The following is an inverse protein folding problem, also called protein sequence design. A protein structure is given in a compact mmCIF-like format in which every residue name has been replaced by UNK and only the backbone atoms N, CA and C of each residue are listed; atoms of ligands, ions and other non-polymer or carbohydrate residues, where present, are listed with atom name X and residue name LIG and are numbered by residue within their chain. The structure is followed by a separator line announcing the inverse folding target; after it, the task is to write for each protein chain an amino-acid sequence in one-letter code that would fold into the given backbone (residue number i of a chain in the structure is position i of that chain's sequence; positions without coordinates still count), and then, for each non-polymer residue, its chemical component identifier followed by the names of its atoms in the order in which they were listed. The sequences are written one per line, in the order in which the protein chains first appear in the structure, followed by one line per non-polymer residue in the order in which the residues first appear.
data_IF_174724354708
#
_entry.id   IF_174724354708
#
_cell.length_a   1.000
_cell.length_b   1.000
_cell.length_c   1.000
_cell.angle_alpha   90.00
_cell.angle_beta   90.00
_cell.angle_gamma   90.00
#
_symmetry.space_group_name_H-M   'P 1'
#
loop_
_entity.id
_entity.type
_entity.pdbx_description
1 polymer ?
#
# COMPACT_ATOMS: atom_id res chain seq x y z
N UNK A 1 9.32 10.97 -11.19
CA UNK A 1 9.03 9.56 -11.07
C UNK A 1 8.23 8.99 -11.99
N UNK A 2 8.73 9.08 -13.34
CA UNK A 2 8.40 8.53 -14.76
C UNK A 2 6.93 7.06 -14.40
N UNK A 3 5.71 7.31 -14.14
CA UNK A 3 5.26 6.01 -14.66
C UNK A 3 5.13 6.00 -15.83
N UNK A 4 5.92 4.94 -16.25
CA UNK A 4 5.92 4.71 -18.23
C UNK A 4 4.47 4.79 -18.64
N UNK A 5 3.51 5.21 -19.61
CA UNK A 5 3.24 5.43 -20.18
C UNK A 5 2.54 4.17 -20.52
N UNK A 6 3.40 2.95 -20.91
CA UNK A 6 3.73 1.82 -21.75
C UNK A 6 2.88 1.08 -20.59
N UNK A 7 3.04 0.87 -19.36
CA UNK A 7 2.60 0.47 -17.84
C UNK A 7 0.97 1.08 -18.00
N UNK A 8 0.36 1.72 -18.15
CA UNK A 8 -1.35 1.65 -17.55
C UNK A 8 -2.03 0.63 -18.14
N UNK A 9 -2.87 -0.38 -16.88
CA UNK A 9 -3.12 -1.26 -17.49
C UNK A 9 -2.61 -2.24 -17.32
N UNK A 10 -1.40 -2.66 -16.99
CA UNK A 10 -0.72 -4.07 -17.74
C UNK A 10 -0.97 -4.67 -16.29
N UNK A 11 -1.17 -5.82 -16.24
CA UNK A 11 -1.58 -6.60 -15.21
C UNK A 11 -0.05 -7.61 -14.34
N UNK A 12 0.03 -8.30 -13.57
CA UNK A 12 1.13 -9.55 -12.90
C UNK A 12 1.54 -10.14 -14.25
N UNK A 13 0.70 -10.68 -14.69
CA UNK A 13 0.63 -11.66 -15.63
C UNK A 13 1.60 -11.37 -17.16
N UNK A 14 1.40 -9.94 -17.05
CA UNK A 14 1.83 -9.74 -18.35
C UNK A 14 3.32 -9.32 -18.37
N UNK A 15 3.59 -9.60 -16.87
CA UNK A 15 5.23 -9.59 -16.26
C UNK A 15 5.69 -10.84 -16.36
N UNK A 16 5.20 -11.71 -16.43
CA UNK A 16 5.73 -12.75 -16.55
C UNK A 16 6.19 -13.61 -17.67
N UNK A 17 6.95 -14.52 -18.23
CA UNK A 17 7.32 -15.28 -19.43
C UNK A 17 6.28 -16.33 -19.80
N UNK A 18 6.55 -16.70 -20.71
CA UNK A 18 5.91 -18.59 -21.25
C UNK A 18 6.01 -19.57 -20.01
N UNK A 19 7.11 -19.56 -19.26
CA UNK A 19 7.40 -20.43 -18.30
C UNK A 19 7.22 -20.03 -17.14
N UNK A 20 6.16 -19.18 -16.61
CA UNK A 20 6.19 -18.67 -15.18
C UNK A 20 7.08 -18.10 -14.79
N UNK A 21 7.79 -17.61 -15.26
CA UNK A 21 9.21 -16.81 -14.51
C UNK A 21 8.96 -15.64 -14.92
N UNK A 22 9.38 -14.53 -13.98
CA UNK A 22 9.54 -13.32 -14.23
C UNK A 22 10.46 -12.81 -15.38
N UNK A 23 9.67 -11.89 -16.50
CA UNK A 23 10.40 -11.49 -17.71
C UNK A 23 11.38 -10.33 -16.98
N UNK A 24 12.54 -11.07 -17.17
CA UNK A 24 13.81 -9.57 -16.70
C UNK A 24 14.03 -8.69 -17.42
N UNK A 25 13.76 -9.05 -18.92
CA UNK A 25 14.06 -8.39 -20.38
C UNK A 25 13.11 -6.57 -20.09
N UNK A 26 11.94 -7.23 -19.74
CA UNK A 26 10.38 -6.59 -19.51
C UNK A 26 10.85 -5.32 -18.08
N UNK A 27 11.16 -6.36 -16.99
CA UNK A 27 11.36 -5.66 -15.54
C UNK A 27 12.92 -4.40 -15.61
N UNK A 28 13.91 -5.03 -16.25
CA UNK A 28 14.87 -4.20 -16.20
C UNK A 28 15.21 -2.82 -17.11
N UNK A 29 14.00 -2.89 -18.45
CA UNK A 29 13.51 -0.98 -18.72
C UNK A 29 12.88 -0.80 -17.80
N UNK A 30 12.17 -1.19 -16.70
CA UNK A 30 11.45 -0.24 -15.64
C UNK A 30 11.40 -0.20 -14.29
N UNK A 31 12.19 -1.34 -13.74
CA UNK A 31 12.87 -1.09 -12.04
C UNK A 31 14.39 -0.63 -12.51
N UNK A 32 14.66 -0.32 -11.24
CA UNK A 32 16.45 -0.07 -11.20
C UNK A 32 16.95 -1.53 -10.61
N UNK A 33 18.32 -2.37 -11.14
CA UNK A 33 18.30 -3.61 -10.51
C UNK A 33 18.42 -4.18 -9.03
N UNK A 34 18.51 -3.03 -8.37
CA UNK A 34 18.00 -3.63 -7.08
C UNK A 34 16.65 -4.34 -6.91
N UNK A 35 15.63 -3.50 -7.61
CA UNK A 35 14.60 -3.88 -6.98
C UNK A 35 14.59 -5.04 -8.36
N UNK A 36 15.06 -5.35 -9.32
CA UNK A 36 14.92 -6.69 -9.77
C UNK A 36 15.34 -7.84 -8.96
N UNK A 37 16.76 -7.77 -8.24
CA UNK A 37 17.28 -8.69 -7.67
C UNK A 37 16.14 -8.97 -6.32
N UNK A 38 15.63 -8.13 -5.85
CA UNK A 38 14.67 -8.72 -5.09
C UNK A 38 13.24 -9.11 -5.67
N UNK A 39 13.04 -9.01 -6.59
CA UNK A 39 11.71 -9.83 -7.35
C UNK A 39 12.15 -10.87 -7.66
N UNK A 40 13.51 -11.14 -8.30
CA UNK A 40 14.21 -12.79 -8.44
C UNK A 40 13.88 -13.63 -7.23
N UNK A 41 14.04 -13.04 -6.18
CA UNK A 41 13.77 -13.62 -4.70
C UNK A 41 12.77 -14.05 -4.75
N UNK A 42 11.76 -13.58 -5.15
CA UNK A 42 10.25 -14.01 -4.69
C UNK A 42 9.61 -14.66 -6.71
N UNK A 43 8.85 -15.60 -6.44
CA UNK A 43 8.46 -16.52 -7.37
C UNK A 43 7.18 -15.60 -7.65
N UNK A 44 6.77 -15.55 -9.53
CA UNK A 44 5.83 -14.84 -9.45
C UNK A 44 4.04 -14.95 -9.17
N UNK A 45 3.55 -14.72 -8.60
CA UNK A 45 1.94 -15.20 -8.35
C UNK A 45 1.05 -15.90 -9.31
N UNK A 46 1.72 -17.46 -9.39
CA UNK A 46 0.64 -18.55 -9.42
C UNK A 46 -0.88 -18.41 -9.56
N UNK A 47 -1.81 -18.32 -10.50
CA UNK A 47 -3.26 -18.82 -10.27
C UNK A 47 -3.38 -20.35 -9.55
N UNK A 48 -2.46 -20.82 -9.59
CA UNK A 48 -2.91 -22.42 -8.90
C UNK A 48 -2.28 -22.88 -7.29
N UNK A 49 -1.86 -21.30 -6.98
CA UNK A 49 -0.54 -21.66 -6.03
C UNK A 49 -1.05 -20.60 -4.47
N UNK A 50 -2.21 -21.43 -3.26
CA UNK A 50 -2.92 -20.71 -2.12
C UNK A 50 -3.79 -19.64 -2.59
N UNK A 51 -4.69 -19.70 -1.75
CA UNK A 51 -5.55 -18.67 -1.72
C UNK A 51 -4.84 -17.61 -1.69
N UNK A 52 -5.38 -16.04 -1.91
CA UNK A 52 -4.81 -15.00 -1.36
C UNK A 52 -4.94 -14.77 -0.16
N UNK A 53 -4.09 -14.46 0.80
CA UNK A 53 -3.80 -14.15 1.96
C UNK A 53 -3.45 -12.70 2.30
N UNK A 54 -3.92 -11.96 3.49
CA UNK A 54 -4.22 -10.98 4.26
C UNK A 54 -2.52 -10.58 4.78
N UNK A 55 -1.76 -9.79 4.13
CA UNK A 55 -0.52 -10.06 4.44
C UNK A 55 0.24 -8.72 4.45
N UNK A 56 0.43 -8.52 6.29
CA UNK A 56 0.69 -7.03 6.79
C UNK A 56 2.30 -7.74 7.16
N UNK A 57 3.09 -6.66 7.29
CA UNK A 57 4.51 -6.46 7.47
C UNK A 57 4.52 -6.41 9.11
N UNK A 58 5.13 -7.64 9.48
CA UNK A 58 5.07 -7.68 10.88
C UNK A 58 3.81 -8.68 11.37
N UNK A 59 2.74 -8.97 10.78
CA UNK A 59 2.10 -10.03 11.53
C UNK A 59 2.61 -11.32 10.84
N UNK A 60 3.24 -12.06 11.39
CA UNK A 60 3.79 -13.28 11.16
C UNK A 60 2.01 -13.96 10.91
N UNK A 61 2.03 -14.94 9.91
CA UNK A 61 0.72 -15.30 9.14
C UNK A 61 -0.28 -15.61 10.28
N UNK A 62 -1.33 -14.75 9.77
CA UNK A 62 -3.22 -15.17 9.42
C UNK A 62 -3.86 -14.97 10.52
N UNK A 63 -3.30 -14.57 11.34
CA UNK A 63 -4.68 -13.16 12.27
C UNK A 63 -3.78 -12.70 13.14
N UNK A 64 -4.21 -10.95 12.20
CA UNK A 64 -4.03 -9.08 12.95
C UNK A 64 -5.74 -8.97 12.73
N UNK A 65 -5.80 -8.25 13.85
CA UNK A 65 -6.58 -7.29 14.19
C UNK A 65 -6.83 -6.29 13.15
N UNK A 66 -8.17 -5.74 12.81
CA UNK A 66 -8.44 -4.41 12.35
C UNK A 66 -7.74 -3.36 13.08
N UNK A 67 -7.29 -2.93 14.27
CA UNK A 67 -6.93 -2.95 15.40
C UNK A 67 -5.61 -2.83 15.32
N UNK A 68 -4.98 -3.55 15.25
CA UNK A 68 -3.18 -3.30 14.95
C UNK A 68 -2.71 -3.24 13.82
N UNK A 69 -2.90 -3.56 12.63
CA UNK A 69 -3.18 -3.28 11.35
C UNK A 69 -3.07 -1.57 11.66
N UNK A 70 -3.97 -0.70 12.00
CA UNK A 70 -4.53 0.58 12.33
C UNK A 70 -3.64 1.49 13.07
N UNK A 71 -3.41 0.97 14.38
CA UNK A 71 -2.16 0.89 15.08
C UNK A 71 -0.51 0.77 14.03
N UNK A 72 -0.35 -0.09 13.70
CA UNK A 72 0.99 -0.34 12.56
C UNK A 72 1.08 0.87 11.93
N UNK A 73 -0.34 1.27 10.91
CA UNK A 73 -0.47 2.31 10.21
C UNK A 73 0.09 3.66 10.56
N UNK A 74 -0.93 3.86 11.84
CA UNK A 74 -0.34 4.73 12.91
C UNK A 74 1.15 5.16 13.27
N UNK A 75 1.81 3.91 13.74
CA UNK A 75 3.01 4.51 13.90
C UNK A 75 4.01 4.69 12.70
N UNK A 76 3.59 4.08 11.38
CA UNK A 76 4.17 4.34 9.91
C UNK A 76 4.02 6.25 10.05
N UNK A 77 2.80 6.58 10.54
CA UNK A 77 2.45 7.97 9.86
C UNK A 77 2.15 8.84 11.54
N UNK A 78 3.04 8.44 12.35
CA UNK A 78 2.92 9.05 13.60
C UNK A 78 4.93 10.44 13.18
N UNK A 79 4.77 10.70 12.19
CA UNK A 79 5.35 12.00 11.97
C UNK A 79 4.73 12.93 11.48
N UNK A 80 3.49 12.70 10.88
CA UNK A 80 2.56 14.01 10.85
C UNK A 80 1.59 14.33 10.71
N UNK A 81 0.60 13.35 11.46
CA UNK A 81 -0.96 13.52 11.97
C UNK A 81 -1.21 13.80 13.11
N UNK A 82 -1.47 15.62 12.40
CA UNK A 82 -1.56 17.05 12.58
C UNK A 82 -2.13 17.29 14.01
N UNK A 83 -1.62 18.30 14.52
CA UNK A 83 -2.28 18.22 16.47
C UNK A 83 -3.62 18.85 15.88
N UNK A 84 -4.41 19.40 14.69
CA UNK A 84 -4.93 19.44 14.43
C UNK A 84 -6.51 18.92 14.54
N UNK A 85 -5.78 17.37 13.62
CA UNK A 85 -6.53 16.47 13.85
C UNK A 85 -7.37 16.07 14.92
N UNK A 86 -6.08 15.93 15.73
CA UNK A 86 -6.48 15.37 17.61
C UNK A 86 -7.20 16.64 18.23
N UNK A 87 -7.16 17.75 17.79
CA UNK A 87 -8.03 18.64 18.53
C UNK A 87 -9.27 18.58 17.86
N UNK A 88 -9.75 18.31 16.68
CA UNK A 88 -10.96 18.32 16.17
C UNK A 88 -12.13 16.97 16.74
N UNK A 89 -11.28 16.03 16.97
CA UNK A 89 -11.38 14.63 17.23
C UNK A 89 -11.58 14.42 18.95
N UNK A 90 -11.36 15.56 19.85
CA UNK A 90 -11.49 16.16 21.23
C UNK A 90 -12.73 16.54 21.72
N UNK A 91 -13.23 17.64 20.66
CA UNK A 91 -14.29 18.26 20.99
C UNK A 91 -15.44 17.25 21.07
N UNK A 92 -16.21 17.83 22.49
CA UNK A 92 -17.13 17.45 23.34
C UNK A 92 -19.17 17.93 22.30
N UNK A 93 -18.74 17.31 20.94
CA UNK A 93 -19.64 17.89 19.72
C UNK A 93 -19.64 16.45 19.40
N UNK A 94 -21.66 16.26 18.56
CA UNK A 94 -21.84 15.55 17.59
C UNK A 94 -20.86 15.32 16.53
N UNK A 95 -20.49 14.14 16.08
CA UNK A 95 -19.29 13.54 15.12
C UNK A 95 -19.67 14.46 13.69
N UNK A 96 -20.75 14.66 13.34
CA UNK A 96 -22.10 15.79 11.91
C UNK A 96 -20.38 17.05 12.06
N UNK A 97 -20.83 17.74 13.39
CA UNK A 97 -19.84 18.82 13.75
C UNK A 97 -18.44 18.61 13.55
N UNK A 98 -17.98 17.60 13.97
CA UNK A 98 -16.32 17.63 14.07
C UNK A 98 -15.65 17.16 12.28
N UNK A 99 -16.52 16.21 11.55
CA UNK A 99 -16.65 15.91 9.81
C UNK A 99 -16.73 17.30 9.68
N UNK A 100 -17.64 18.02 9.78
CA UNK A 100 -17.60 20.09 9.24
C UNK A 100 -16.35 20.21 9.10
N UNK A 101 -15.88 20.44 10.44
CA UNK A 101 -14.65 21.60 10.79
C UNK A 101 -13.39 20.67 10.43
N UNK A 102 -13.40 19.70 10.44
CA UNK A 102 -12.43 19.03 9.62
C UNK A 102 -12.39 18.96 8.02
N UNK A 103 -13.56 19.20 7.59
CA UNK A 103 -13.83 19.88 5.92
C UNK A 103 -13.24 20.88 5.83
N UNK A 104 -13.73 21.85 6.81
CA UNK A 104 -13.32 23.07 6.57
C UNK A 104 -11.96 23.53 6.53
N UNK A 105 -10.93 22.55 7.68
CA UNK A 105 -9.97 23.13 7.73
C UNK A 105 -8.99 22.56 6.56
N UNK A 106 -9.63 21.52 5.79
CA UNK A 106 -8.99 21.23 4.16
C UNK A 106 -9.21 21.54 3.08
N UNK A 107 -9.94 22.94 3.28
CA UNK A 107 -10.53 23.45 2.18
C UNK A 107 -9.60 25.09 2.53
N UNK A 108 -8.71 25.35 3.25
CA UNK A 108 -7.94 26.87 3.35
C UNK A 108 -6.87 26.29 2.99
N UNK A 109 -6.32 25.47 2.58
CA UNK A 109 -4.62 24.86 2.52
C UNK A 109 -4.84 24.70 0.63
#
# INVERSE_FOLDING_TARGET
MAILENLCGARVCDLVDEHGAWNIDILHDWFPVHWIDKLRSCVPPCAGEAPDVFYFVGAGDVKFSVCEMFREIERYDNSNIDEEWKLIWKLAVPERCRSFIWLLNMTDS
#
